data_IF_777467012391
#
_entry.id   IF_777467012391
#
_cell.length_a   1.000
_cell.length_b   1.000
_cell.length_c   1.000
_cell.angle_alpha   90.00
_cell.angle_beta   90.00
_cell.angle_gamma   90.00
#
_symmetry.space_group_name_H-M   'P 1'
#
loop_
_entity.id
_entity.type
_entity.pdbx_description
1 polymer ?
#
# COMPACT_ATOMS: atom_id res chain seq x y z
N UNK A 1 7.70 -45.85 -1.36
CA UNK A 1 7.89 -44.86 -1.91
C UNK A 1 6.78 -44.57 -2.68
N UNK A 2 6.12 -43.23 -1.88
CA UNK A 2 4.97 -42.85 -2.16
C UNK A 2 5.21 -41.64 -2.76
N UNK A 3 4.93 -41.53 -4.07
CA UNK A 3 5.09 -40.05 -4.82
C UNK A 3 4.44 -39.45 -4.42
N UNK A 4 5.07 -37.95 -4.10
CA UNK A 4 4.05 -36.56 -3.67
C UNK A 4 3.61 -36.15 -5.03
N UNK A 5 2.16 -35.89 -4.52
CA UNK A 5 1.59 -34.87 -5.76
C UNK A 5 1.78 -34.04 -5.04
N UNK A 6 2.53 -32.77 -5.07
CA UNK A 6 2.42 -31.45 -4.88
C UNK A 6 1.62 -30.73 -5.83
N UNK A 7 0.43 -29.85 -5.16
CA UNK A 7 -0.72 -29.82 -5.52
C UNK A 7 -0.15 -28.52 -7.12
N UNK A 8 0.10 -28.51 -7.94
CA UNK A 8 0.29 -28.05 -8.99
C UNK A 8 -1.08 -26.70 -9.26
N UNK A 9 -2.20 -27.12 -9.26
CA UNK A 9 -3.06 -25.76 -9.04
C UNK A 9 -3.53 -24.82 -8.13
N UNK A 10 -2.30 -24.80 -6.67
CA UNK A 10 -2.12 -23.59 -5.94
C UNK A 10 -0.72 -22.01 -6.71
N UNK A 11 -0.43 -22.73 -7.56
CA UNK A 11 1.02 -21.69 -7.88
C UNK A 11 -0.36 -20.96 -8.82
N UNK A 12 -1.20 -21.25 -9.63
CA UNK A 12 -1.83 -20.32 -10.15
C UNK A 12 -2.74 -19.33 -9.68
N UNK A 13 -3.35 -19.89 -8.61
CA UNK A 13 -4.19 -19.54 -7.83
C UNK A 13 -3.93 -18.47 -6.54
N UNK A 14 -2.67 -18.60 -6.13
CA UNK A 14 -1.35 -17.39 -5.42
C UNK A 14 -1.44 -16.50 -6.31
N UNK A 15 -1.19 -16.89 -7.74
CA UNK A 15 -0.71 -15.22 -8.80
C UNK A 15 -1.37 -14.74 -9.03
N UNK A 16 -3.37 -15.04 -8.93
CA UNK A 16 -4.12 -14.41 -9.05
C UNK A 16 -4.66 -13.49 -8.44
N UNK A 17 -4.63 -13.91 -6.93
CA UNK A 17 -5.25 -13.47 -5.52
C UNK A 17 -3.42 -11.96 -4.95
N UNK A 18 -2.40 -12.33 -5.55
CA UNK A 18 -1.11 -11.73 -5.24
C UNK A 18 -1.78 -10.41 -6.58
N UNK A 19 -2.10 -10.38 -7.54
CA UNK A 19 -2.45 -9.82 -8.59
C UNK A 19 -3.45 -9.11 -8.13
N UNK A 20 -4.34 -9.54 -7.66
CA UNK A 20 -5.39 -8.48 -7.07
C UNK A 20 -5.34 -7.45 -5.67
N UNK A 21 -4.52 -8.04 -4.90
CA UNK A 21 -3.99 -7.60 -3.69
C UNK A 21 -3.03 -6.12 -4.03
N UNK A 22 -1.94 -6.54 -5.51
CA UNK A 22 -0.82 -5.63 -5.66
C UNK A 22 -1.50 -4.41 -6.49
N UNK A 23 -2.79 -4.87 -7.14
CA UNK A 23 -3.75 -3.88 -7.54
C UNK A 23 -4.49 -2.85 -6.49
N UNK A 24 -4.83 -3.64 -5.29
CA UNK A 24 -5.62 -3.08 -4.34
C UNK A 24 -4.32 -1.97 -3.61
N UNK A 25 -3.66 -2.27 -3.40
CA UNK A 25 -2.26 -1.60 -2.97
C UNK A 25 -1.69 -0.39 -3.37
N UNK A 26 -1.51 -0.77 -5.13
CA UNK A 26 -1.49 0.67 -5.87
C UNK A 26 -2.95 1.76 -6.06
N UNK A 27 -4.17 0.79 -6.48
CA UNK A 27 -5.15 2.26 -6.22
C UNK A 27 -5.25 2.57 -4.56
N UNK A 28 -5.11 2.24 -4.33
CA UNK A 28 -4.66 2.91 -2.20
C UNK A 28 -4.02 3.81 -2.37
N UNK A 29 -2.42 3.56 -3.09
CA UNK A 29 -1.52 4.45 -2.96
C UNK A 29 -1.47 5.63 -3.85
N UNK A 30 -2.46 5.60 -5.48
CA UNK A 30 -2.33 6.60 -6.17
C UNK A 30 -4.22 7.64 -5.66
N UNK A 31 -4.75 7.07 -4.77
CA UNK A 31 -5.73 7.30 -3.93
C UNK A 31 -5.11 8.72 -3.00
N UNK A 32 -4.53 8.03 -2.09
CA UNK A 32 -3.15 8.65 -1.59
C UNK A 32 -2.11 10.02 -1.97
N UNK A 33 -1.68 9.98 -2.93
CA UNK A 33 -1.27 10.82 -3.82
C UNK A 33 -2.03 11.66 -4.54
N UNK A 34 -3.49 11.25 -5.04
CA UNK A 34 -4.45 12.72 -5.07
C UNK A 34 -4.54 13.39 -4.25
N UNK A 35 -5.08 13.10 -2.77
CA UNK A 35 -5.27 13.65 -1.49
C UNK A 35 -4.03 14.48 -1.06
N UNK A 36 -2.78 13.75 -0.61
CA UNK A 36 -1.62 14.53 -0.52
C UNK A 36 -1.00 15.70 -1.34
N UNK A 37 -0.70 16.83 -1.11
CA UNK A 37 -0.18 17.69 -1.48
C UNK A 37 1.66 17.40 -1.06
N UNK A 38 2.10 17.18 -2.15
CA UNK A 38 3.59 16.62 -2.25
C UNK A 38 4.21 17.98 -2.66
N UNK A 39 4.15 19.28 -2.94
CA UNK A 39 4.50 20.38 -3.23
C UNK A 39 4.83 20.75 -1.60
N UNK A 40 4.23 20.58 -0.47
CA UNK A 40 4.48 20.77 1.08
C UNK A 40 5.83 20.20 1.40
N UNK A 41 6.53 20.59 2.33
CA UNK A 41 8.36 20.25 2.97
C UNK A 41 7.29 17.89 3.47
N UNK A 42 8.10 17.15 3.23
CA UNK A 42 7.61 16.12 4.16
C UNK A 42 7.08 16.21 5.65
N UNK A 43 7.62 16.90 6.13
CA UNK A 43 7.23 17.46 7.45
C UNK A 43 5.64 17.24 7.51
N UNK A 44 4.84 17.57 6.14
CA UNK A 44 3.56 17.99 6.58
C UNK A 44 2.94 16.76 6.32
N UNK A 45 3.28 15.58 5.41
CA UNK A 45 3.16 14.00 5.49
C UNK A 45 2.85 13.88 6.49
N UNK A 46 4.37 13.66 7.84
CA UNK A 46 4.70 12.91 8.67
C UNK A 46 3.32 13.58 9.74
N UNK A 47 3.41 14.87 9.56
CA UNK A 47 1.91 15.15 10.64
C UNK A 47 0.52 15.38 10.32
N UNK A 48 0.06 15.27 8.84
CA UNK A 48 -1.23 14.96 8.73
C UNK A 48 -1.49 13.01 8.66
N UNK A 49 -0.78 12.50 8.33
CA UNK A 49 -0.81 11.04 8.16
C UNK A 49 0.12 10.18 9.60
N UNK A 50 0.44 11.01 10.87
CA UNK A 50 0.79 10.47 12.01
C UNK A 50 2.00 9.36 11.54
N UNK A 51 2.70 9.44 10.56
CA UNK A 51 3.79 8.28 10.40
C UNK A 51 5.33 8.77 10.33
N UNK A 52 6.39 7.68 10.29
CA UNK A 52 7.42 8.51 10.61
C UNK A 52 7.88 9.13 9.09
N UNK A 53 9.19 9.58 9.56
CA UNK A 53 9.95 10.48 8.01
C UNK A 53 10.16 9.18 7.62
N UNK A 54 10.78 8.36 7.50
CA UNK A 54 10.80 7.03 6.59
C UNK A 54 9.62 6.56 5.70
N UNK A 55 8.62 6.38 6.83
CA UNK A 55 7.50 5.78 6.07
C UNK A 55 7.06 6.98 4.87
N UNK A 56 6.81 8.37 5.17
CA UNK A 56 6.27 9.46 4.75
C UNK A 56 7.34 9.83 3.34
N UNK A 57 8.44 9.32 3.35
CA UNK A 57 9.72 9.05 1.97
C UNK A 57 8.94 8.31 0.95
N UNK A 58 8.77 6.70 1.60
CA UNK A 58 8.47 5.87 0.87
C UNK A 58 6.95 5.91 0.20
N UNK A 59 5.99 6.39 1.31
CA UNK A 59 4.83 7.42 0.41
C UNK A 59 5.13 8.03 -0.94
N UNK A 60 6.22 9.13 -0.77
CA UNK A 60 5.94 10.17 -1.76
C UNK A 60 6.75 9.39 -2.58
N UNK A 61 7.28 8.53 -2.68
CA UNK A 61 8.01 7.38 -3.96
C UNK A 61 7.17 6.57 -4.42
N UNK A 62 5.98 6.32 -3.54
CA UNK A 62 5.15 5.35 -4.44
C UNK A 62 5.24 3.93 -3.87
N UNK A 63 5.77 3.65 -3.09
CA UNK A 63 6.81 2.28 -2.25
C UNK A 63 5.69 1.73 -2.06
N UNK A 64 4.72 0.27 -2.67
CA UNK A 64 3.64 -0.16 -2.18
C UNK A 64 4.19 -1.54 -1.66
N UNK A 65 5.17 -1.66 -1.66
CA UNK A 65 5.94 -2.59 -0.42
C UNK A 65 6.07 -2.65 0.63
N UNK A 66 6.37 -1.64 1.31
CA UNK A 66 6.20 -0.84 2.24
C UNK A 66 5.16 -0.68 3.23
N UNK A 67 4.18 -1.03 2.34
CA UNK A 67 2.87 -0.90 3.02
C UNK A 67 2.08 -1.74 3.08
N UNK A 68 0.74 -2.48 4.56
CA UNK A 68 -0.10 -3.35 4.02
C UNK A 68 -1.18 -2.09 4.09
N UNK A 69 -2.38 -3.30 2.94
CA UNK A 69 -3.15 -2.27 2.67
C UNK A 69 -3.90 -1.68 3.60
N UNK A 70 -3.90 -2.19 5.02
CA UNK A 70 -4.89 -1.97 5.71
C UNK A 70 -4.24 -0.24 6.50
N UNK A 71 -2.75 -0.29 6.47
CA UNK A 71 -2.43 0.86 6.85
C UNK A 71 -2.47 2.03 5.58
N UNK A 72 -2.67 1.53 4.38
CA UNK A 72 -2.69 2.59 3.13
C UNK A 72 -4.56 2.99 3.09
N UNK A 73 -5.62 1.78 3.47
CA UNK A 73 -6.61 2.58 4.20
C UNK A 73 -6.80 3.34 4.92
N UNK A 74 -6.29 3.18 6.35
CA UNK A 74 -6.09 4.06 7.37
C UNK A 74 -5.51 5.78 6.67
N UNK A 75 -4.77 4.88 6.08
CA UNK A 75 -3.82 7.06 5.47
C UNK A 75 -5.27 7.70 4.64
N UNK A 76 -5.93 6.83 3.94
CA UNK A 76 -6.96 7.72 2.78
C UNK A 76 -8.08 8.18 4.19
N UNK A 77 -8.54 7.52 5.14
CA UNK A 77 -8.99 7.93 6.35
C UNK A 77 -8.64 9.04 7.01
N UNK A 78 -7.92 9.22 7.04
CA UNK A 78 -7.38 10.28 8.12
C UNK A 78 -7.03 11.59 6.96
N UNK A 79 -6.97 11.34 5.64
CA UNK A 79 -6.56 12.55 4.77
C UNK A 79 -8.07 13.08 4.75
N UNK A 80 -9.06 12.26 4.11
CA UNK A 80 -10.50 12.47 4.15
C UNK A 80 -11.24 12.92 5.10
N UNK A 81 -10.52 12.64 6.24
CA UNK A 81 -10.86 13.37 7.44
C UNK A 81 -10.45 14.75 7.81
N UNK A 82 -9.37 15.35 7.38
CA UNK A 82 -8.84 16.93 7.33
C UNK A 82 -8.82 17.09 6.55
N UNK A 83 -9.38 17.18 5.05
CA UNK A 83 -9.48 17.49 4.05
C UNK A 83 -11.41 18.36 4.28
#
# INVERSE_FOLDING_TARGET
>A
MKLDYENIFDVTSTSSKQAAVDKELSDAMIEIHALLDFNKPIKNTVNVLGVTPSQARNLTKGDIGSFSIFELKTFIERLTKNN
#
